data_IF_090898125408
#
_entry.id   IF_090898125408
#
_cell.length_a   1.000
_cell.length_b   1.000
_cell.length_c   1.000
_cell.angle_alpha   90.00
_cell.angle_beta   90.00
_cell.angle_gamma   90.00
#
_symmetry.space_group_name_H-M   'P 1'
#
loop_
_entity.id
_entity.type
_entity.pdbx_description
1 polymer ?
#
# COMPACT_ATOMS: atom_id res chain seq x y z
N UNK A 1 8.61 24.79 2.45
CA UNK A 1 7.51 24.04 1.97
C UNK A 1 7.58 24.83 0.50
N UNK A 2 7.50 23.95 -0.21
CA UNK A 2 6.57 24.31 -1.80
C UNK A 2 5.76 23.68 -2.74
N UNK A 3 5.02 24.06 -3.31
CA UNK A 3 3.67 23.37 -3.87
C UNK A 3 4.35 23.66 -5.38
N UNK A 4 4.27 22.77 -6.35
CA UNK A 4 4.59 22.92 -7.51
C UNK A 4 3.58 22.34 -8.68
N UNK A 5 2.73 22.42 -9.68
CA UNK A 5 1.48 22.48 -9.87
C UNK A 5 2.08 21.73 -11.17
N UNK A 6 2.51 20.23 -11.48
CA UNK A 6 3.51 19.42 -12.46
C UNK A 6 2.37 19.13 -13.96
N UNK A 7 2.76 20.14 -14.51
CA UNK A 7 1.59 20.05 -16.04
C UNK A 7 1.95 18.32 -16.37
N UNK A 8 0.77 17.96 -16.86
CA UNK A 8 0.91 16.68 -17.68
C UNK A 8 0.11 16.55 -18.68
N UNK A 9 -1.04 16.88 -19.08
CA UNK A 9 -1.55 16.78 -20.47
C UNK A 9 -2.59 18.21 -20.91
N UNK A 10 -2.88 18.53 -21.91
CA UNK A 10 -4.74 19.41 -21.96
C UNK A 10 -5.33 18.62 -22.59
N UNK A 11 -6.78 18.97 -21.54
CA UNK A 11 -7.57 18.43 -21.53
C UNK A 11 -8.88 18.65 -22.57
N UNK A 12 -10.00 17.88 -23.31
CA UNK A 12 -10.72 18.30 -24.50
C UNK A 12 -11.27 19.72 -24.20
N UNK A 13 -11.50 20.46 -23.13
CA UNK A 13 -11.99 21.94 -22.88
C UNK A 13 -10.91 23.01 -22.92
N UNK A 14 -9.63 22.65 -23.12
CA UNK A 14 -8.48 23.30 -23.66
C UNK A 14 -7.75 23.30 -21.74
N UNK A 15 -8.14 23.03 -20.90
CA UNK A 15 -7.61 23.48 -19.64
C UNK A 15 -6.69 22.21 -19.51
N UNK A 16 -5.38 21.93 -18.43
CA UNK A 16 -4.19 21.46 -18.16
C UNK A 16 -4.46 20.56 -16.96
N UNK A 17 -4.06 19.28 -17.53
CA UNK A 17 -4.66 18.34 -16.49
C UNK A 17 -2.86 18.39 -15.57
N UNK A 18 -2.99 18.88 -14.67
CA UNK A 18 -1.91 18.66 -13.59
C UNK A 18 -1.90 17.99 -12.22
N UNK A 19 -0.17 18.06 -11.50
CA UNK A 19 -0.55 17.22 -10.43
C UNK A 19 0.11 17.70 -9.66
N UNK A 20 -0.68 18.62 -8.27
CA UNK A 20 0.33 19.05 -7.30
C UNK A 20 0.92 18.16 -6.69
N UNK A 21 2.10 18.54 -6.13
CA UNK A 21 3.71 17.77 -5.94
C UNK A 21 4.26 18.63 -4.89
N UNK A 22 3.92 18.22 -3.63
CA UNK A 22 4.54 19.02 -1.95
C UNK A 22 5.92 18.79 -2.11
N UNK A 23 6.52 20.00 -1.27
CA UNK A 23 7.95 19.49 -1.57
C UNK A 23 8.71 20.26 0.20
N UNK A 24 9.04 19.60 0.94
CA UNK A 24 9.56 19.97 1.93
C UNK A 24 11.10 19.65 1.87
N UNK A 25 12.16 20.55 2.07
CA UNK A 25 13.70 20.38 1.80
C UNK A 25 14.09 21.04 2.77
N UNK A 26 15.17 19.64 3.64
CA UNK A 26 15.55 19.77 4.82
C UNK A 26 16.82 20.87 4.95
N UNK A 27 17.08 22.13 5.75
CA UNK A 27 18.70 22.50 5.78
C UNK A 27 19.71 21.68 5.80
N UNK A 28 19.78 20.36 5.80
CA UNK A 28 21.13 19.41 5.78
C UNK A 28 20.71 18.82 4.54
N UNK A 29 21.61 18.40 4.13
CA UNK A 29 21.87 17.22 2.99
C UNK A 29 21.48 15.91 3.65
N UNK A 30 20.94 15.52 2.16
CA UNK A 30 20.42 13.76 2.69
C UNK A 30 19.11 13.29 1.60
N UNK A 31 18.92 11.90 2.11
CA UNK A 31 18.48 11.29 0.71
C UNK A 31 16.57 12.32 0.78
N UNK A 32 16.35 11.52 -0.48
CA UNK A 32 14.59 12.17 -0.91
C UNK A 32 14.35 10.62 -0.66
N UNK A 33 13.20 11.19 -0.03
CA UNK A 33 12.04 10.06 0.81
C UNK A 33 10.67 10.75 -0.51
N UNK A 34 10.51 9.83 -1.37
CA UNK A 34 9.04 10.44 -2.14
C UNK A 34 7.71 9.39 -1.33
N UNK A 35 6.55 10.26 -1.24
CA UNK A 35 5.32 9.41 -0.79
C UNK A 35 4.41 9.55 -2.02
N UNK A 36 3.86 8.74 -2.69
CA UNK A 36 2.87 8.31 -3.52
C UNK A 36 1.24 8.04 -3.01
N UNK A 37 0.63 8.73 -3.28
CA UNK A 37 -1.01 8.19 -2.95
C UNK A 37 -1.94 8.79 -3.95
N UNK A 38 -3.14 7.29 -4.10
CA UNK A 38 -4.38 7.71 -4.77
C UNK A 38 -4.01 7.60 -6.25
N UNK A 39 -3.18 6.55 -6.50
CA UNK A 39 -3.12 6.19 -8.09
C UNK A 39 -4.13 5.89 -8.27
N UNK A 40 -4.99 4.89 -7.67
CA UNK A 40 -6.30 5.01 -7.41
C UNK A 40 -7.07 5.45 -7.14
N UNK A 41 -8.33 6.60 -7.51
CA UNK A 41 -8.88 7.36 -7.21
C UNK A 41 -10.10 6.81 -5.99
N UNK A 42 -10.59 5.31 -5.85
CA UNK A 42 -10.70 5.01 -4.86
C UNK A 42 -10.17 4.46 -3.76
N UNK A 43 -9.27 5.18 -3.39
CA UNK A 43 -8.44 4.51 -2.42
C UNK A 43 -7.47 5.95 -1.78
N UNK A 44 -8.61 7.41 -2.37
CA UNK A 44 -8.91 8.63 -1.76
C UNK A 44 -8.31 8.76 -0.03
N UNK A 45 -8.40 7.59 0.90
CA UNK A 45 -8.04 7.94 2.03
C UNK A 45 -6.47 8.05 2.49
N UNK A 46 -5.81 7.86 1.71
CA UNK A 46 -4.10 8.06 1.56
C UNK A 46 -4.21 9.36 1.55
N UNK A 47 -4.82 10.25 0.59
CA UNK A 47 -4.48 11.93 0.49
C UNK A 47 -4.20 12.55 2.36
N UNK A 48 -5.16 12.17 3.44
CA UNK A 48 -4.87 12.45 4.59
C UNK A 48 -3.59 12.52 5.02
N UNK A 49 -3.11 11.23 4.80
CA UNK A 49 -1.68 10.72 5.13
C UNK A 49 -0.19 11.86 4.64
N UNK A 50 -1.03 11.56 3.22
CA UNK A 50 0.60 12.79 2.77
C UNK A 50 0.60 13.78 3.24
N UNK A 51 -0.91 14.66 3.26
CA UNK A 51 -1.06 15.72 4.25
C UNK A 51 -0.58 15.87 5.55
N UNK A 52 -0.77 15.08 6.86
CA UNK A 52 -0.05 14.97 7.49
C UNK A 52 0.62 15.22 8.07
N UNK A 53 1.63 14.34 7.07
CA UNK A 53 3.56 14.34 7.03
C UNK A 53 3.93 15.33 6.58
N UNK A 54 3.47 15.77 5.50
CA UNK A 54 4.10 17.15 4.99
C UNK A 54 3.65 18.54 5.90
N UNK A 55 2.68 18.65 6.14
CA UNK A 55 2.74 19.63 7.48
C UNK A 55 3.29 19.31 8.84
N UNK A 56 3.69 18.00 9.06
CA UNK A 56 4.35 18.15 10.45
C UNK A 56 5.49 18.31 10.06
N UNK A 57 6.45 17.95 9.13
CA UNK A 57 8.15 18.10 8.84
C UNK A 57 8.09 19.33 8.61
N UNK A 58 9.54 20.15 9.07
CA UNK A 58 10.18 21.02 9.14
C UNK A 58 11.34 20.96 8.95
N UNK A 59 11.63 22.34 7.48
CA UNK A 59 13.10 22.20 7.11
C UNK A 59 14.28 21.69 8.26
N UNK A 60 14.40 22.50 9.92
CA UNK A 60 14.91 22.48 10.17
C UNK A 60 15.14 21.36 11.07
N UNK A 61 14.32 20.33 11.51
CA UNK A 61 14.35 19.00 11.79
C UNK A 61 14.40 17.89 10.51
N UNK A 62 14.60 18.57 9.38
CA UNK A 62 14.43 17.10 7.96
C UNK A 62 16.00 17.27 7.63
N UNK A 63 16.33 16.04 7.33
CA UNK A 63 17.64 16.15 6.53
C UNK A 63 17.23 15.63 5.04
N UNK A 64 18.38 16.28 3.85
CA UNK A 64 17.30 15.77 2.81
C UNK A 64 15.95 16.52 1.93
N UNK A 65 15.01 15.50 1.61
CA UNK A 65 13.74 16.05 1.13
C UNK A 65 12.99 14.84 1.15
N UNK A 66 11.47 15.59 1.43
CA UNK A 66 10.64 14.92 1.35
C UNK A 66 9.59 15.51 0.31
N UNK A 67 9.32 14.03 -0.65
CA UNK A 67 8.29 14.62 -1.79
C UNK A 67 6.87 14.00 -1.57
N UNK A 68 5.60 14.78 -1.44
CA UNK A 68 4.62 14.21 -1.47
C UNK A 68 3.49 14.29 -2.34
N UNK A 69 3.18 13.08 -3.19
CA UNK A 69 2.29 13.15 -4.15
C UNK A 69 1.03 13.00 -3.31
N UNK A 70 -0.21 13.76 -2.78
CA UNK A 70 -1.14 13.40 -2.65
C UNK A 70 -2.18 12.49 -3.32
N UNK A 71 -2.44 13.05 -4.81
CA UNK A 71 -3.04 12.28 -5.46
C UNK A 71 -2.55 12.31 -6.91
N UNK A 72 -2.12 11.03 -7.08
CA UNK A 72 -1.19 10.57 -8.41
C UNK A 72 -1.85 10.74 -9.62
N UNK A 73 -3.11 10.23 -9.65
CA UNK A 73 -4.11 10.18 -10.64
C UNK A 73 -5.78 10.69 -9.97
N UNK A 74 -5.44 12.14 -10.99
CA UNK A 74 -7.06 12.75 -10.66
C UNK A 74 -8.13 12.73 -11.46
N UNK A 75 -7.79 11.93 -12.55
CA UNK A 75 -8.92 11.17 -13.40
C UNK A 75 -9.71 10.65 -12.76
N UNK A 76 -9.09 9.62 -12.16
CA UNK A 76 -9.71 8.67 -11.53
C UNK A 76 -10.32 8.46 -10.31
N UNK A 77 -9.30 9.66 -9.45
CA UNK A 77 -10.16 10.70 -8.00
C UNK A 77 -11.38 11.51 -8.67
N UNK A 78 -11.85 12.27 -9.60
CA UNK A 78 -12.75 12.54 -9.71
C UNK A 78 -14.00 11.84 -10.01
N UNK A 79 -13.48 10.59 -10.35
CA UNK A 79 -14.92 9.31 -10.57
C UNK A 79 -14.64 8.22 -9.30
N UNK A 80 -14.07 8.76 -8.19
CA UNK A 80 -13.69 7.43 -7.10
C UNK A 80 -13.87 5.80 -7.62
N UNK A 81 -12.88 5.79 -8.52
CA UNK A 81 -12.61 4.47 -9.46
C UNK A 81 -11.00 4.39 -9.18
N UNK A 82 -11.42 2.97 -9.37
CA UNK A 82 -9.59 2.74 -9.11
C UNK A 82 -8.90 2.91 -10.30
N UNK A 83 -9.49 2.79 -11.90
CA UNK A 83 -8.67 2.81 -13.07
C UNK A 83 -9.06 4.25 -13.47
N UNK A 84 -8.43 4.64 -14.55
CA UNK A 84 -8.76 5.90 -14.94
C UNK A 84 -10.15 5.71 -16.14
N UNK A 85 -11.44 6.36 -15.79
CA UNK A 85 -12.54 5.89 -16.39
C UNK A 85 -11.82 5.70 -18.10
N UNK A 86 -12.89 4.56 -18.84
CA UNK A 86 -13.09 4.15 -19.76
C UNK A 86 -13.42 5.93 -20.98
N UNK A 87 -14.41 6.66 -20.89
CA UNK A 87 -14.39 7.62 -20.98
C UNK A 87 -12.82 8.40 -21.90
N UNK A 88 -12.07 8.31 -20.72
CA UNK A 88 -10.63 8.72 -20.64
C UNK A 88 -9.03 8.01 -21.34
N UNK A 89 -9.02 6.71 -20.68
CA UNK A 89 -8.20 5.74 -21.54
C UNK A 89 -8.52 4.34 -21.32
N UNK A 90 -9.26 4.14 -19.80
CA UNK A 90 -8.85 3.03 -18.70
C UNK A 90 -8.47 2.10 -18.47
N UNK A 91 -6.51 2.76 -18.59
CA UNK A 91 -6.27 1.75 -17.73
C UNK A 91 -5.76 1.83 -16.08
N UNK A 92 -5.33 1.15 -15.60
CA UNK A 92 -5.00 0.91 -14.46
C UNK A 92 -3.69 1.79 -14.18
N UNK A 93 -3.51 3.17 -13.21
CA UNK A 93 -2.07 3.95 -13.87
C UNK A 93 -0.62 3.01 -13.10
N UNK A 94 -1.20 2.29 -12.07
CA UNK A 94 -0.24 0.88 -11.32
C UNK A 94 0.09 -0.21 -12.33
N UNK A 95 -0.18 -0.10 -13.41
CA UNK A 95 0.23 -1.06 -14.72
C UNK A 95 0.74 -0.93 -16.19
N UNK A 96 1.08 1.19 -15.94
CA UNK A 96 1.30 1.44 -17.40
C UNK A 96 2.46 2.53 -16.84
N UNK A 97 3.22 1.86 -15.64
CA UNK A 97 5.04 2.49 -15.63
C UNK A 97 5.74 2.03 -16.50
N UNK A 98 6.95 3.05 -17.17
CA UNK A 98 6.71 4.60 -16.86
C UNK A 98 6.22 5.17 -17.57
N UNK A 99 4.84 4.88 -18.31
CA UNK A 99 4.68 5.65 -19.30
C UNK A 99 5.00 5.79 -20.45
N UNK A 100 4.93 6.66 -20.85
CA UNK A 100 5.32 7.66 -22.32
C UNK A 100 4.41 6.86 -23.77
N UNK A 101 3.44 6.93 -23.80
CA UNK A 101 2.27 6.78 -24.73
C UNK A 101 1.61 7.94 -24.65
N UNK A 102 0.49 7.65 -25.70
CA UNK A 102 -0.28 9.05 -25.95
C UNK A 102 -1.23 8.79 -25.04
N UNK A 103 -1.90 8.03 -24.12
CA UNK A 103 -2.73 7.93 -23.59
C UNK A 103 -2.70 8.64 -22.14
N UNK A 104 -4.09 9.26 -21.45
CA UNK A 104 -3.73 10.16 -20.37
C UNK A 104 -2.93 9.67 -18.83
N UNK A 105 -3.44 8.05 -18.78
CA UNK A 105 -2.89 7.37 -17.81
C UNK A 105 -1.15 7.40 -17.86
N UNK A 106 -1.37 7.21 -19.03
CA UNK A 106 0.44 7.20 -19.50
C UNK A 106 1.16 8.05 -19.81
N UNK A 107 0.74 9.36 -19.53
CA UNK A 107 1.05 10.34 -19.78
C UNK A 107 1.73 11.38 -18.25
N UNK A 108 0.70 10.95 -17.48
CA UNK A 108 0.35 10.72 -16.34
C UNK A 108 1.62 10.07 -15.06
N UNK A 109 2.15 8.70 -15.13
CA UNK A 109 3.06 7.67 -15.35
C UNK A 109 4.07 8.61 -15.64
N UNK A 110 4.38 9.37 -17.43
CA UNK A 110 5.51 9.90 -17.53
C UNK A 110 5.89 11.28 -17.23
N UNK A 111 5.18 11.74 -16.39
CA UNK A 111 5.05 12.73 -15.72
C UNK A 111 5.81 12.81 -14.39
N UNK A 112 4.99 11.99 -13.47
CA UNK A 112 5.54 11.32 -12.13
C UNK A 112 6.94 10.76 -12.35
N UNK A 113 7.14 9.96 -13.43
CA UNK A 113 8.84 9.23 -13.27
C UNK A 113 9.73 10.51 -13.47
N UNK A 114 9.36 11.79 -14.93
CA UNK A 114 10.20 12.32 -14.77
C UNK A 114 10.54 13.48 -14.38
N UNK A 115 9.67 13.67 -13.27
CA UNK A 115 9.72 15.02 -12.51
C UNK A 115 10.04 14.51 -11.01
N UNK A 116 9.59 13.63 -10.73
CA UNK A 116 9.47 13.06 -9.33
C UNK A 116 10.38 11.43 -8.93
N UNK A 117 10.29 10.78 -9.63
CA UNK A 117 10.71 9.47 -9.42
C UNK A 117 12.18 9.91 -9.80
N UNK A 118 12.76 10.69 -10.48
CA UNK A 118 14.09 10.75 -11.49
C UNK A 118 15.11 11.96 -10.33
N UNK A 119 14.11 12.33 -8.90
CA UNK A 119 14.57 12.59 -7.80
C UNK A 119 14.54 11.94 -6.91
N UNK A 120 14.43 10.94 -6.88
CA UNK A 120 13.60 10.20 -5.57
C UNK A 120 14.74 9.11 -5.42
N UNK A 121 15.30 9.04 -4.07
CA UNK A 121 16.09 8.08 -3.67
C UNK A 121 15.36 6.56 -2.64
N UNK A 122 14.36 7.12 -2.00
CA UNK A 122 13.43 5.89 -1.48
C UNK A 122 12.33 6.35 -2.03
N UNK A 123 11.30 5.39 -1.95
CA UNK A 123 9.77 5.38 -2.51
C UNK A 123 8.87 4.52 -1.55
N UNK A 124 7.95 5.23 -0.94
CA UNK A 124 6.37 4.54 -0.58
C UNK A 124 4.82 5.23 -1.41
N UNK A 125 4.94 3.83 -1.71
CA UNK A 125 3.47 3.66 -2.57
C UNK A 125 2.43 3.51 -1.39
N UNK A 126 1.20 4.27 -1.38
CA UNK A 126 -0.13 3.68 -0.22
C UNK A 126 -1.10 3.61 -1.41
N UNK A 127 -1.30 2.12 -0.78
CA UNK A 127 -2.86 1.40 -1.17
C UNK A 127 -3.41 1.09 -0.07
N UNK A 128 -4.56 1.55 0.76
CA UNK A 128 -5.49 1.26 1.26
C UNK A 128 -6.36 0.37 0.93
N UNK A 129 -7.31 -0.04 1.44
CA UNK A 129 -8.58 -0.62 0.87
C UNK A 129 -9.50 0.33 0.32
N UNK A 130 -9.87 -0.24 -0.97
CA UNK A 130 -11.18 0.91 -1.33
C UNK A 130 -12.42 0.56 -0.42
N UNK A 131 -13.66 1.61 -0.86
CA UNK A 131 -14.74 1.47 -0.04
C UNK A 131 -15.25 0.46 0.71
N UNK A 132 -15.41 0.23 2.03
CA UNK A 132 -16.13 -0.94 2.62
C UNK A 132 -15.10 -2.00 2.87
N UNK A 133 -13.92 -2.01 2.62
CA UNK A 133 -12.73 -2.80 3.04
C UNK A 133 -11.65 -2.30 3.22
N UNK A 134 -10.70 -2.98 4.68
CA UNK A 134 -9.73 -2.70 4.79
C UNK A 134 -8.88 -3.36 4.97
N UNK A 135 -7.30 -3.34 4.56
CA UNK A 135 -6.21 -4.02 4.65
C UNK A 135 -4.88 -3.52 5.67
N UNK A 136 -4.11 -4.57 6.05
CA UNK A 136 -3.52 -4.90 7.06
C UNK A 136 -1.79 -5.30 6.62
N UNK A 137 -1.40 -4.52 6.04
CA UNK A 137 0.06 -5.27 5.38
C UNK A 137 1.09 -4.26 4.85
N UNK A 138 1.84 -4.33 4.88
CA UNK A 138 3.10 -3.60 4.45
C UNK A 138 3.83 -4.47 3.60
N UNK A 139 3.96 -4.32 1.69
CA UNK A 139 4.70 -4.72 0.85
C UNK A 139 5.94 -4.48 0.30
N UNK A 140 6.65 -5.18 0.07
CA UNK A 140 8.23 -4.77 -0.01
C UNK A 140 8.38 -5.72 -1.51
N UNK A 141 8.96 -5.67 -2.52
CA UNK A 141 9.70 -6.08 -3.49
C UNK A 141 10.59 -7.22 -2.98
N UNK A 142 10.10 -9.05 -3.34
CA UNK A 142 10.90 -9.55 -2.70
C UNK A 142 11.91 -10.20 -3.99
N UNK A 143 11.25 -10.18 -5.02
CA UNK A 143 11.86 -10.35 -5.88
C UNK A 143 12.77 -9.50 -6.97
N UNK A 144 13.22 -8.53 -6.61
CA UNK A 144 13.55 -7.38 -7.23
C UNK A 144 15.14 -7.91 -7.89
N UNK A 145 15.68 -7.32 -8.89
CA UNK A 145 17.27 -8.13 -9.16
C UNK A 145 18.50 -7.62 -8.59
N UNK A 146 17.95 -5.96 -7.92
CA UNK A 146 19.22 -5.59 -7.28
C UNK A 146 19.06 -6.06 -6.04
N UNK A 147 19.70 -6.65 -5.24
CA UNK A 147 20.02 -6.92 -3.48
C UNK A 147 19.97 -6.29 -2.86
N UNK A 148 20.83 -4.97 -3.07
CA UNK A 148 20.56 -4.00 -1.73
C UNK A 148 19.35 -3.16 -2.15
N UNK A 149 18.63 -3.14 -2.94
CA UNK A 149 17.27 -2.46 -3.01
C UNK A 149 16.64 -3.28 -2.82
N UNK A 150 16.59 -4.81 -2.50
CA UNK A 150 15.35 -5.91 -2.10
C UNK A 150 15.79 -5.46 -0.23
N UNK A 151 16.97 -5.40 0.32
CA UNK A 151 17.45 -5.35 1.10
C UNK A 151 16.89 -4.15 1.91
N UNK A 152 17.07 -3.04 1.31
CA UNK A 152 16.70 -1.49 1.59
C UNK A 152 15.12 -1.54 2.05
N UNK A 153 14.50 -2.16 0.69
CA UNK A 153 12.59 -2.37 0.53
C UNK A 153 12.39 -3.04 1.81
N UNK A 154 12.99 -4.24 2.21
CA UNK A 154 12.43 -5.16 3.76
C UNK A 154 12.72 -4.46 4.57
N UNK A 155 13.83 -3.76 4.85
CA UNK A 155 14.31 -3.04 6.11
C UNK A 155 13.45 -1.69 6.05
N UNK A 156 12.86 -0.81 5.36
CA UNK A 156 11.99 0.15 5.38
C UNK A 156 10.52 -0.63 5.71
N UNK A 157 10.20 -1.80 5.34
CA UNK A 157 9.26 -2.44 5.16
C UNK A 157 8.79 -3.07 6.95
N UNK A 158 10.05 -3.27 7.73
CA UNK A 158 10.05 -3.46 9.14
C UNK A 158 10.24 -2.08 9.89
N UNK A 159 11.35 -1.24 9.54
CA UNK A 159 11.13 0.49 9.81
C UNK A 159 9.69 0.71 10.01
N UNK A 160 8.82 0.79 9.11
CA UNK A 160 7.66 1.44 9.05
C UNK A 160 6.53 0.88 10.41
N UNK A 161 7.01 -0.18 11.07
CA UNK A 161 6.14 -0.37 12.31
C UNK A 161 4.94 -0.88 12.19
N UNK A 162 4.57 -1.65 11.46
CA UNK A 162 3.29 -2.62 10.84
C UNK A 162 3.66 -4.11 11.47
N UNK A 163 3.12 -5.04 11.78
CA UNK A 163 3.28 -6.14 12.73
C UNK A 163 2.97 -6.49 11.09
N UNK A 164 2.56 -6.61 9.95
CA UNK A 164 2.20 -7.47 8.75
C UNK A 164 3.20 -7.25 7.47
N UNK A 165 4.35 -7.58 7.24
CA UNK A 165 4.87 -7.44 6.59
C UNK A 165 4.86 -8.96 4.93
N UNK A 166 5.14 -8.53 3.76
CA UNK A 166 4.17 -9.08 2.80
C UNK A 166 5.43 -8.94 1.90
N UNK A 167 6.17 -9.85 0.95
CA UNK A 167 7.07 -10.18 0.34
C UNK A 167 5.95 -10.06 -1.36
N UNK A 168 6.23 -9.38 -1.97
CA UNK A 168 5.96 -9.41 -3.11
C UNK A 168 6.70 -9.35 -4.30
N UNK A 169 6.04 -10.08 -5.23
CA UNK A 169 7.04 -10.53 -6.99
C UNK A 169 6.67 -8.72 -7.68
N UNK A 170 7.70 -8.15 -7.53
CA UNK A 170 7.61 -7.50 -8.25
C UNK A 170 7.57 -7.17 -9.72
N UNK A 171 8.83 -8.56 -10.12
CA UNK A 171 8.81 -8.55 -11.88
C UNK A 171 8.13 -9.66 -12.35
N UNK A 172 8.16 -10.80 -10.97
CA UNK A 172 7.26 -12.42 -11.82
C UNK A 172 6.16 -12.07 -11.86
N UNK A 173 5.07 -11.45 -11.16
CA UNK A 173 3.33 -11.73 -10.99
C UNK A 173 2.65 -10.43 -10.63
N UNK A 174 2.92 -9.98 -9.53
CA UNK A 174 1.88 -9.05 -8.48
C UNK A 174 2.49 -8.16 -7.78
N UNK A 175 2.85 -7.04 -7.84
CA UNK A 175 1.87 -5.95 -8.55
C UNK A 175 2.95 -6.19 -9.84
N UNK A 176 3.63 -6.36 -10.56
CA UNK A 176 4.25 -6.27 -12.05
C UNK A 176 5.06 -6.03 -12.36
N UNK A 177 6.19 -5.76 -13.32
CA UNK A 177 7.23 -4.48 -13.81
C UNK A 177 7.05 -3.26 -13.96
N UNK A 178 5.56 -3.39 -14.28
CA UNK A 178 4.57 -2.15 -14.69
C UNK A 178 4.38 -1.71 -13.47
N UNK A 179 4.20 -1.78 -12.53
CA UNK A 179 3.76 -1.03 -11.52
C UNK A 179 4.83 -0.18 -10.76
N UNK A 180 4.37 0.72 -10.31
CA UNK A 180 4.99 2.12 -9.97
C UNK A 180 6.43 1.24 -9.25
N UNK A 181 6.31 0.78 -8.32
CA UNK A 181 6.99 -0.31 -7.15
C UNK A 181 7.97 -1.11 -7.74
N UNK A 182 7.35 -1.98 -8.74
CA UNK A 182 8.12 -2.86 -10.35
C UNK A 182 9.13 -2.48 -10.77
N UNK A 183 8.43 -1.10 -11.59
CA UNK A 183 9.71 0.03 -12.44
C UNK A 183 10.69 0.61 -11.12
N UNK A 184 10.09 1.13 -10.24
CA UNK A 184 10.94 2.28 -9.15
C UNK A 184 12.28 1.07 -8.83
N UNK A 185 11.66 -0.07 -8.69
CA UNK A 185 13.11 -0.93 -7.95
C UNK A 185 13.71 -1.73 -8.87
N UNK A 186 13.20 -2.32 -10.01
CA UNK A 186 13.73 -2.74 -11.38
C UNK A 186 15.23 -2.01 -11.82
N UNK A 187 13.72 -0.74 -12.42
CA UNK A 187 14.71 0.08 -13.46
C UNK A 187 15.15 1.16 -12.53
N UNK A 188 14.84 1.99 -11.83
CA UNK A 188 15.36 3.14 -11.61
C UNK A 188 16.33 2.45 -10.02
N UNK A 189 16.24 1.37 -9.29
CA UNK A 189 17.33 1.25 -8.44
C UNK A 189 16.82 1.81 -6.72
N UNK A 190 15.46 2.01 -6.56
CA UNK A 190 15.10 3.00 -5.53
C UNK A 190 14.22 1.80 -5.01
N UNK A 191 14.74 1.62 -3.76
CA UNK A 191 14.07 0.74 -2.40
C UNK A 191 13.08 1.57 -2.39
N UNK A 192 11.48 0.63 -2.22
CA UNK A 192 10.17 1.46 -2.32
C UNK A 192 9.70 -0.04 -1.25
N UNK A 193 8.46 0.47 -0.81
CA UNK A 193 7.43 -0.21 0.02
C UNK A 193 6.04 0.43 -0.37
N UNK A 194 4.92 -0.59 -0.29
CA UNK A 194 3.76 -0.59 -0.53
C UNK A 194 2.71 -0.84 0.64
N UNK A 195 2.75 0.23 1.79
CA UNK A 195 1.44 0.37 2.47
C UNK A 195 0.29 0.15 2.03
N UNK A 196 -0.57 -0.47 2.59
CA UNK A 196 -1.86 -1.24 2.38
C UNK A 196 -2.63 -1.48 3.72
N UNK A 197 -3.02 -0.15 4.31
CA UNK A 197 -3.52 -0.30 5.27
C UNK A 197 -4.82 0.73 5.66
N UNK A 198 -5.82 0.47 6.23
CA UNK A 198 -7.02 0.62 6.26
C UNK A 198 -7.86 1.08 5.27
N UNK A 199 -9.10 1.44 5.58
CA UNK A 199 -9.80 1.74 4.43
C UNK A 199 -10.76 2.83 4.91
N UNK A 200 -11.75 3.00 3.55
CA UNK A 200 -13.14 3.93 3.90
C UNK A 200 -14.18 3.05 4.46
N UNK A 201 -15.27 3.49 4.94
CA UNK A 201 -16.58 3.11 5.45
C UNK A 201 -16.79 2.84 6.69
N UNK A 202 -15.90 2.71 7.40
CA UNK A 202 -15.76 2.29 8.78
C UNK A 202 -16.43 3.56 9.75
N UNK A 203 -15.89 3.37 11.07
CA UNK A 203 -16.45 4.48 11.98
C UNK A 203 -15.11 5.21 11.69
N UNK A 204 -15.63 6.37 11.98
CA UNK A 204 -14.41 7.59 11.67
C UNK A 204 -13.58 7.42 12.91
N UNK A 205 -13.67 6.73 13.70
CA UNK A 205 -12.49 6.75 15.07
C UNK A 205 -11.46 5.57 14.65
N UNK A 206 -11.84 4.88 13.91
CA UNK A 206 -11.42 3.48 13.47
C UNK A 206 -10.46 3.79 12.11
N UNK A 207 -10.50 5.06 10.79
CA UNK A 207 -10.06 5.65 10.05
C UNK A 207 -9.46 6.60 10.49
N UNK A 208 -9.50 7.05 11.55
CA UNK A 208 -8.78 8.22 12.20
C UNK A 208 -6.98 7.35 12.80
N UNK A 209 -7.69 6.33 13.48
CA UNK A 209 -6.18 5.50 13.64
C UNK A 209 -5.27 4.87 12.97
N UNK A 210 -6.19 3.95 11.75
CA UNK A 210 -5.18 3.95 10.94
C UNK A 210 -4.52 5.01 9.61
N UNK A 211 -5.30 6.31 10.07
CA UNK A 211 -4.55 7.38 9.32
C UNK A 211 -3.19 7.55 10.23
N UNK A 212 -3.28 8.04 11.58
CA UNK A 212 -2.00 7.70 12.61
C UNK A 212 -1.43 6.53 13.15
N UNK A 213 -1.50 5.74 12.48
CA UNK A 213 -0.72 4.35 12.59
C UNK A 213 0.16 4.48 11.09
N UNK A 214 -0.36 5.18 10.11
CA UNK A 214 0.72 5.15 8.89
C UNK A 214 1.56 5.97 8.91
N UNK A 215 1.30 7.89 9.20
CA UNK A 215 1.82 8.67 9.62
C UNK A 215 3.04 8.18 10.37
N UNK A 216 2.42 7.61 11.29
CA UNK A 216 3.68 7.24 12.82
C UNK A 216 4.60 6.14 11.83
N UNK A 217 4.55 5.30 10.96
CA UNK A 217 5.08 4.10 9.97
C UNK A 217 5.99 5.34 9.38
N UNK A 218 5.44 6.51 8.46
CA UNK A 218 6.42 7.70 8.04
C UNK A 218 7.63 7.81 8.67
N UNK A 219 6.69 8.43 9.76
CA UNK A 219 8.27 8.87 10.42
C UNK A 219 8.69 7.92 11.00
N UNK A 220 8.46 7.05 11.64
CA UNK A 220 9.80 5.77 11.41
C UNK A 220 10.69 5.28 10.26
N UNK A 221 10.30 5.60 9.20
CA UNK A 221 11.17 5.46 7.63
C UNK A 221 12.06 6.19 7.96
N UNK A 222 11.75 7.64 8.16
CA UNK A 222 12.60 8.76 8.09
C UNK A 222 13.82 8.93 9.32
N UNK A 223 13.46 8.06 10.48
CA UNK A 223 14.18 7.70 11.41
C UNK A 223 15.09 6.93 10.81
N UNK A 224 14.76 5.83 10.45
CA UNK A 224 15.62 4.66 9.96
C UNK A 224 16.69 5.02 8.87
N UNK A 225 15.85 5.92 7.53
CA UNK A 225 16.80 6.64 7.19
C UNK A 225 17.97 7.65 7.29
N UNK A 226 17.79 7.82 8.43
CA UNK A 226 18.60 9.44 9.24
C UNK A 226 18.35 10.69 8.40
N UNK A 227 17.23 10.41 8.38
CA UNK A 227 16.32 11.55 7.50
C UNK A 227 15.73 12.76 9.09
N UNK A 228 15.12 11.85 9.94
CA UNK A 228 14.84 12.56 10.96
C UNK A 228 16.29 12.33 12.24
N UNK A 229 16.38 12.94 13.59
CA UNK A 229 16.81 12.78 14.68
C UNK A 229 15.77 12.34 15.66
N UNK A 230 16.36 10.97 15.82
CA UNK A 230 15.38 10.16 16.51
C UNK A 230 15.84 8.49 16.75
N UNK A 231 14.68 8.10 17.10
CA UNK A 231 14.41 6.38 16.99
C UNK A 231 13.03 6.12 16.74
N UNK A 232 13.02 5.20 15.86
CA UNK A 232 11.48 4.89 15.54
C UNK A 232 10.61 3.96 16.29
N UNK A 233 9.78 4.67 17.13
CA UNK A 233 8.60 4.39 17.98
C UNK A 233 7.92 3.26 17.59
N UNK A 234 7.31 2.81 18.85
CA UNK A 234 6.43 1.64 19.04
C UNK A 234 6.39 0.51 17.77
N UNK A 235 8.10 -0.25 17.08
CA UNK A 235 7.88 -1.05 16.73
C UNK A 235 7.87 -2.68 17.53
N UNK A 236 7.07 -2.92 16.28
CA UNK A 236 6.24 -4.36 16.86
C UNK A 236 7.25 -5.57 17.50
N UNK A 237 7.25 -6.22 18.76
CA UNK A 237 8.07 -7.49 19.32
C UNK A 237 7.56 -8.18 18.29
N UNK A 238 7.02 -9.23 17.23
CA UNK A 238 6.87 -9.85 16.28
C UNK A 238 6.26 -9.50 14.96
N UNK A 239 6.30 -9.94 13.89
CA UNK A 239 6.15 -9.69 12.62
C UNK A 239 5.89 -10.73 12.00
N UNK A 240 4.93 -10.63 11.02
CA UNK A 240 3.90 -12.08 10.66
C UNK A 240 4.40 -11.47 8.84
N UNK A 241 5.71 -12.27 8.27
CA UNK A 241 6.14 -12.09 7.57
C UNK A 241 5.48 -13.12 6.59
N UNK A 242 5.23 -13.48 4.97
CA UNK A 242 4.23 -13.84 4.21
C UNK A 242 4.90 -13.68 2.77
N UNK A 243 4.90 -14.57 1.95
CA UNK A 243 5.21 -14.50 0.58
C UNK A 243 4.13 -14.71 -0.66
N UNK A 244 2.94 -15.25 0.17
CA UNK A 244 1.90 -15.29 -0.71
C UNK A 244 0.95 -14.05 -1.09
N UNK A 245 0.08 -14.45 -1.95
CA UNK A 245 -0.74 -12.88 -2.55
C UNK A 245 -2.10 -13.27 -1.67
N UNK A 246 -2.41 -13.62 -0.39
CA UNK A 246 -3.22 -14.49 0.40
C UNK A 246 -4.08 -15.22 -0.47
N UNK A 247 -4.84 -15.44 0.53
CA UNK A 247 -6.57 -16.31 -0.63
C UNK A 247 -7.48 -15.17 -0.11
N UNK A 248 -8.34 -14.60 -1.25
CA UNK A 248 -9.11 -14.01 -1.34
C UNK A 248 -10.12 -15.07 -1.15
N UNK A 249 -11.19 -14.49 0.06
CA UNK A 249 -12.40 -14.87 0.20
C UNK A 249 -13.29 -13.63 -0.01
N UNK A 250 -14.22 -14.40 -1.49
CA UNK A 250 -14.69 -13.58 -2.12
C UNK A 250 -16.44 -13.60 -2.53
N UNK A 251 -17.29 -13.30 -2.33
CA UNK A 251 -18.56 -13.96 -2.34
C UNK A 251 -18.72 -14.31 -4.02
N UNK A 252 -19.41 -15.39 -4.34
CA UNK A 252 -19.79 -15.59 -5.55
C UNK A 252 -21.40 -15.34 -6.31
N UNK A 253 -22.20 -15.02 -4.97
CA UNK A 253 -23.69 -14.19 -4.56
C UNK A 253 -23.68 -13.02 -4.66
N UNK A 254 -24.51 -12.20 -5.45
CA UNK A 254 -24.54 -10.53 -4.96
C UNK A 254 -25.60 -10.70 -3.80
N UNK A 255 -25.43 -9.49 -2.89
CA UNK A 255 -26.22 -9.56 -1.63
C UNK A 255 -26.20 -8.48 -1.05
N UNK A 256 -26.64 -8.73 0.54
CA UNK A 256 -26.07 -8.11 2.11
C UNK A 256 -24.79 -8.62 2.04
N UNK A 257 -23.51 -8.21 1.99
CA UNK A 257 -22.89 -9.00 3.39
C UNK A 257 -22.89 -8.18 4.72
N UNK A 258 -22.93 -9.59 5.69
CA UNK A 258 -22.37 -9.18 6.75
C UNK A 258 -21.72 -9.83 7.17
N UNK A 259 -20.52 -8.46 7.40
CA UNK A 259 -19.17 -9.06 8.37
C UNK A 259 -19.45 -9.71 9.73
N UNK A 260 -19.04 -10.98 9.81
CA UNK A 260 -18.76 -11.77 10.77
C UNK A 260 -17.73 -11.37 11.90
N UNK A 261 -16.72 -10.83 10.67
CA UNK A 261 -15.45 -10.45 11.51
C UNK A 261 -14.69 -9.42 11.19
N UNK A 262 -15.09 -7.91 11.55
CA UNK A 262 -14.46 -6.44 11.24
C UNK A 262 -12.99 -6.55 11.54
N UNK A 263 -13.07 -4.66 11.53
CA UNK A 263 -11.05 -4.81 11.93
C UNK A 263 -10.84 -5.15 12.92
N UNK A 264 -11.26 -5.38 14.12
CA UNK A 264 -10.35 -6.15 15.40
C UNK A 264 -10.24 -7.25 14.72
N UNK A 265 -10.53 -8.42 14.13
CA UNK A 265 -10.12 -9.47 12.92
C UNK A 265 -8.91 -9.32 12.69
N UNK A 266 -8.09 -7.95 12.47
CA UNK A 266 -7.01 -8.07 11.43
C UNK A 266 -5.73 -8.50 12.26
N UNK A 267 -5.09 -8.99 11.54
CA UNK A 267 -4.02 -9.48 12.20
C UNK A 267 -3.75 -10.82 13.17
N UNK A 268 -4.74 -11.31 13.47
CA UNK A 268 -5.52 -12.05 14.06
C UNK A 268 -5.84 -13.62 13.39
N UNK A 269 -5.44 -14.51 14.21
CA UNK A 269 -5.53 -15.95 13.73
C UNK A 269 -6.54 -16.65 13.51
N UNK A 270 -7.23 -17.55 12.50
CA UNK A 270 -8.16 -17.45 12.46
C UNK A 270 -8.12 -19.50 11.04
N UNK A 271 -8.89 -20.39 11.80
CA UNK A 271 -8.29 -21.58 11.62
C UNK A 271 -9.24 -21.91 9.79
N UNK A 272 -9.06 -22.43 9.29
CA UNK A 272 -9.64 -23.43 8.05
C UNK A 272 -10.97 -23.54 8.82
N UNK A 273 -12.18 -23.28 8.09
CA UNK A 273 -13.26 -23.37 7.86
C UNK A 273 -14.58 -22.41 8.46
N UNK A 274 -13.76 -21.39 9.79
CA UNK A 274 -14.42 -20.64 10.15
C UNK A 274 -15.02 -19.41 9.15
N UNK A 275 -16.20 -19.25 9.92
CA UNK A 275 -17.87 -18.53 9.08
C UNK A 275 -16.71 -17.21 9.24
N UNK A 276 -16.14 -16.36 8.62
CA UNK A 276 -16.24 -14.87 8.39
C UNK A 276 -17.49 -13.84 8.03
N UNK A 277 -18.19 -14.32 7.51
CA UNK A 277 -19.38 -13.58 7.54
C UNK A 277 -20.22 -14.28 6.08
N UNK A 278 -21.55 -13.44 6.11
CA UNK A 278 -22.75 -14.52 4.78
C UNK A 278 -22.76 -13.32 4.19
N UNK A 279 -23.71 -13.45 3.29
CA UNK A 279 -23.93 -13.04 2.31
C UNK A 279 -25.58 -13.43 1.96
N UNK A 280 -26.45 -12.18 2.40
CA UNK A 280 -28.27 -12.67 2.63
C UNK A 280 -28.72 -11.49 1.23
N UNK A 281 -30.03 -12.11 0.28
CA UNK A 281 -30.75 -11.77 -0.33
C UNK A 281 -31.24 -10.58 0.15
N UNK A 282 -31.33 -9.03 -0.38
CA UNK A 282 -31.73 -7.69 -0.01
C UNK A 282 -33.28 -7.88 -0.34
N UNK A 283 -33.82 -9.38 -0.89
CA UNK A 283 -34.99 -9.08 -1.40
C UNK A 283 -35.85 -10.42 -0.94
N UNK A 284 -35.12 -11.93 -1.04
CA UNK A 284 -35.95 -12.60 0.11
C UNK A 284 -35.89 -13.07 1.44
N UNK A 285 -34.70 -12.31 1.97
CA UNK A 285 -33.64 -12.18 3.63
C UNK A 285 -33.69 -13.81 3.34
N UNK A 286 -33.40 -14.68 2.36
CA UNK A 286 -32.70 -15.47 2.58
C UNK A 286 -31.11 -15.89 2.75
N UNK A 287 -30.31 -16.14 3.58
CA UNK A 287 -28.64 -16.39 3.09
C UNK A 287 -28.40 -17.58 2.25
N UNK A 288 -27.53 -16.70 1.42
CA UNK A 288 -27.33 -17.13 0.06
C UNK A 288 -25.91 -17.78 0.22
N UNK A 289 -25.03 -17.32 0.99
CA UNK A 289 -23.88 -17.90 1.22
C UNK A 289 -23.23 -17.47 2.01
N UNK A 290 -22.19 -18.20 2.68
CA UNK A 290 -21.21 -18.11 3.88
C UNK A 290 -19.59 -18.52 3.25
N UNK A 291 -19.06 -16.89 4.11
CA UNK A 291 -17.77 -16.79 3.32
C UNK A 291 -16.99 -17.91 4.05
N UNK A 292 -16.06 -18.74 4.12
CA UNK A 292 -15.46 -19.39 4.86
C UNK A 292 -13.48 -19.52 5.01
N UNK A 293 -13.31 -19.16 5.68
CA UNK A 293 -11.65 -19.21 5.61
C UNK A 293 -11.27 -20.60 4.88
N UNK A 294 -10.46 -20.12 3.60
CA UNK A 294 -10.11 -21.15 3.09
C UNK A 294 -9.31 -22.21 4.00
N UNK A 295 -7.93 -21.94 4.57
CA UNK A 295 -6.87 -21.95 5.14
C UNK A 295 -6.41 -21.56 6.40
N UNK A 296 -5.90 -22.11 7.46
CA UNK A 296 -5.19 -21.98 9.12
C UNK A 296 -4.24 -20.42 8.36
N UNK A 297 -4.76 -19.32 8.72
CA UNK A 297 -4.20 -18.58 8.55
C UNK A 297 -3.63 -17.45 9.56
N UNK A 298 -3.81 -15.69 8.62
CA UNK A 298 -4.07 -14.97 9.53
C UNK A 298 -4.52 -13.77 8.38
N UNK A 299 -5.70 -13.20 9.08
CA UNK A 299 -6.35 -12.09 8.70
C UNK A 299 -5.70 -11.14 8.37
N UNK A 300 -5.89 -10.36 7.24
CA UNK A 300 -4.83 -9.38 6.30
C UNK A 300 -6.02 -8.71 5.53
N UNK A 301 -7.16 -9.03 5.61
CA UNK A 301 -8.09 -8.03 4.93
C UNK A 301 -9.57 -8.62 5.79
N UNK A 302 -10.48 -7.51 5.70
CA UNK A 302 -11.69 -7.54 6.24
C UNK A 302 -12.54 -6.67 5.40
N UNK A 303 -13.78 -6.91 5.13
CA UNK A 303 -15.46 -5.85 4.90
C UNK A 303 -15.48 -5.81 6.21
N UNK A 304 -16.62 -4.58 5.64
CA UNK A 304 -17.84 -4.00 6.62
C UNK A 304 -19.34 -4.18 6.04
N UNK A 305 -20.05 -4.29 7.02
CA UNK A 305 -21.34 -4.85 6.11
C UNK A 305 -21.86 -3.62 5.20
N UNK A 306 -22.12 -4.26 3.94
CA UNK A 306 -22.21 -3.60 3.17
C UNK A 306 -22.80 -4.54 1.37
N UNK A 307 -23.57 -3.69 0.75
CA UNK A 307 -23.88 -4.46 -0.54
C UNK A 307 -22.65 -4.84 -1.35
N UNK A 308 -22.49 -6.61 -1.99
CA UNK A 308 -21.87 -7.23 -2.75
C UNK A 308 -22.29 -7.57 -4.11
N UNK A 309 -21.33 -7.15 -5.21
CA UNK A 309 -21.42 -8.03 -6.08
C UNK A 309 -20.82 -9.44 -5.93
N UNK A 310 -20.52 -10.50 -7.01
CA UNK A 310 -19.86 -11.84 -7.40
C UNK A 310 -18.39 -11.40 -7.65
N UNK A 311 -17.59 -11.29 -6.75
CA UNK A 311 -15.99 -11.19 -6.85
C UNK A 311 -15.41 -10.19 -6.19
N UNK A 312 -16.60 -9.42 -5.29
CA UNK A 312 -16.12 -8.19 -4.64
C UNK A 312 -15.13 -8.60 -2.92
N UNK A 313 -14.26 -7.69 -2.82
CA UNK A 313 -13.26 -7.81 -1.54
C UNK A 313 -14.09 -8.42 -0.52
N UNK A 314 -14.23 -9.49 0.06
CA UNK A 314 -14.25 -9.43 1.82
C UNK A 314 -13.52 -9.86 2.71
N UNK A 315 -12.62 -11.10 2.19
CA UNK A 315 -11.57 -11.22 3.41
C UNK A 315 -10.69 -11.47 2.59
N UNK A 316 -9.16 -11.47 3.42
CA UNK A 316 -7.57 -11.83 3.04
C UNK A 316 -7.29 -12.56 4.13
N UNK A 317 -6.90 -14.03 3.79
CA UNK A 317 -6.50 -14.58 5.04
C UNK A 317 -4.80 -15.08 4.43
N UNK A 318 -3.81 -14.69 4.76
CA UNK A 318 -2.13 -14.92 4.74
C UNK A 318 -2.32 -16.49 5.18
N UNK A 319 -1.91 -17.68 4.43
CA UNK A 319 -2.01 -19.19 4.89
C UNK A 319 -0.37 -19.20 6.10
N UNK A 320 -0.49 -19.38 7.26
CA UNK A 320 0.22 -19.91 8.11
C UNK A 320 1.06 -21.18 8.48
N UNK A 321 0.13 -21.97 7.39
CA UNK A 321 0.66 -23.76 7.17
C UNK A 321 1.81 -24.41 6.46
N UNK A 322 1.84 -23.87 5.42
CA UNK A 322 2.86 -23.95 4.22
C UNK A 322 3.66 -23.36 4.11
N UNK A 323 4.52 -22.72 4.95
CA UNK A 323 5.74 -21.77 5.15
C UNK A 323 5.66 -20.91 4.07
N UNK A 324 4.58 -20.13 3.60
CA UNK A 324 4.18 -19.07 3.01
C UNK A 324 4.19 -18.06 4.26
N UNK A 325 3.83 -18.03 5.26
CA UNK A 325 3.71 -16.90 6.78
C UNK A 325 4.37 -17.46 8.05
N UNK A 326 4.93 -16.46 8.58
CA UNK A 326 5.53 -17.13 9.78
C UNK A 326 5.51 -15.45 10.65
N UNK A 327 5.46 -16.00 11.99
CA UNK A 327 5.87 -14.61 12.67
C UNK A 327 7.23 -15.12 13.62
N UNK A 328 8.01 -13.74 12.93
CA UNK A 328 9.09 -13.82 13.45
C UNK A 328 9.25 -12.24 14.55
N UNK A 329 9.97 -13.01 15.37
CA UNK A 329 10.35 -12.28 16.63
C UNK A 329 11.14 -11.45 16.68
N UNK A 330 11.43 -9.95 16.54
CA UNK A 330 12.37 -9.14 16.60
C UNK A 330 13.04 -9.44 17.57
N UNK A 331 14.43 -9.36 17.56
CA UNK A 331 16.12 -9.76 18.04
C UNK A 331 16.53 -8.87 17.47
N UNK A 332 16.68 -7.43 18.93
CA UNK A 332 17.49 -6.43 18.26
C UNK A 332 17.14 -5.25 16.78
N UNK A 333 17.87 -5.07 16.03
CA UNK A 333 17.79 -3.94 15.19
C UNK A 333 17.55 -4.55 14.03
N UNK A 334 16.33 -3.44 13.09
CA UNK A 334 15.78 -3.92 12.33
C UNK A 334 16.42 -5.06 10.61
N UNK A 335 17.87 -4.56 10.67
CA UNK A 335 18.70 -4.95 10.14
C UNK A 335 19.08 -6.32 10.49
N UNK A 336 18.63 -6.85 11.89
CA UNK A 336 18.64 -8.06 12.09
C UNK A 336 17.84 -8.95 12.21
N UNK A 337 16.53 -8.49 11.93
CA UNK A 337 15.64 -9.07 11.78
C UNK A 337 15.32 -9.11 10.25
N UNK A 338 15.75 -8.49 9.36
CA UNK A 338 15.67 -8.50 8.08
C UNK A 338 16.29 -9.69 7.65
N UNK A 339 18.16 -9.84 8.25
CA UNK A 339 18.69 -10.72 8.31
C UNK A 339 18.02 -12.16 8.44
N UNK A 340 17.71 -12.21 9.53
CA UNK A 340 16.57 -13.95 9.53
C UNK A 340 16.07 -13.94 8.51
N UNK A 341 14.70 -12.89 8.25
CA UNK A 341 13.95 -13.27 6.78
C UNK A 341 14.76 -13.74 5.93
N UNK A 342 15.94 -13.17 5.72
CA UNK A 342 16.86 -13.62 4.47
C UNK A 342 17.03 -15.10 4.82
N UNK A 343 17.44 -15.13 5.69
CA UNK A 343 18.07 -16.58 5.71
C UNK A 343 17.26 -17.93 5.42
N UNK A 344 15.79 -17.52 6.26
CA UNK A 344 14.56 -18.25 6.29
C UNK A 344 14.18 -18.49 4.44
N UNK A 345 14.48 -17.37 3.89
CA UNK A 345 13.84 -17.63 2.47
C UNK A 345 14.81 -18.38 1.78
N UNK A 346 16.35 -18.31 2.12
CA UNK A 346 17.55 -19.00 1.70
C UNK A 346 17.16 -20.28 1.89
N UNK A 347 16.69 -21.11 2.76
CA UNK A 347 16.63 -22.67 3.33
C UNK A 347 15.65 -23.17 2.51
N UNK A 348 14.28 -22.19 2.09
CA UNK A 348 13.24 -23.45 1.28
C UNK A 348 12.02 -23.39 2.67
N UNK A 349 12.47 -22.90 3.81
CA UNK A 349 11.33 -23.11 4.95
C UNK A 349 10.61 -21.96 4.96
N UNK A 350 10.52 -21.16 3.81
CA UNK A 350 9.60 -20.17 3.22
C UNK A 350 7.97 -20.71 2.55
#
# INVERSE_FOLDING_TARGET
MTVTMLPVTTRLDGSELRIPVHEVKGERDGPTLTVVSTQHGAEWFSVEIVRRIIAELTPKALRGRVIGVPVANPVALEHFTRMTPDESDEPDLNRVWPGGGTWITEQIAAALDRDVLARTDFLMDFHPGPWGAALATVGYGADLPDGRVRRQSLEMALAFGHPSVRALKMVGAFPGPRSIAGYAGSVRKIPNIGPCLGGLGFAPEIERNWIEDQVRGIRNVLYHLGMLEGEPASLPLTYFHFASRGHRVVPTRGGYLRAGRGPEALMTEVSKGTVLGTVTSPYTFEQLEELVAPVDGVIFGVARDYMVRPGDWAYFVADSTRGDGAWIERRGSVSEVAAAIERRAASGTA
#
